data_IF_328221624270
#
_entry.id   IF_328221624270
#
_cell.length_a   1.000
_cell.length_b   1.000
_cell.length_c   1.000
_cell.angle_alpha   90.00
_cell.angle_beta   90.00
_cell.angle_gamma   90.00
#
_symmetry.space_group_name_H-M   'P 1'
#
loop_
_entity.id
_entity.type
_entity.pdbx_description
1 polymer ?
#
# COMPACT_ATOMS: atom_id res chain seq x y z
N UNK A 1 56.38 -12.35 -25.26
CA UNK A 1 57.37 -11.73 -24.96
C UNK A 1 57.39 -11.31 -23.18
N UNK A 2 57.80 -11.89 -22.75
CA UNK A 2 58.25 -12.09 -20.65
C UNK A 2 57.29 -11.94 -19.88
N UNK A 3 56.75 -12.69 -19.37
CA UNK A 3 56.63 -13.15 -17.95
C UNK A 3 57.26 -11.67 -16.75
N UNK A 4 56.42 -11.69 -15.84
CA UNK A 4 56.74 -11.26 -14.18
C UNK A 4 56.12 -11.51 -13.55
N UNK A 5 56.36 -12.99 -12.64
CA UNK A 5 56.19 -13.62 -11.64
C UNK A 5 57.02 -12.49 -10.01
N UNK A 6 55.79 -12.46 -9.08
CA UNK A 6 56.89 -12.17 -7.84
C UNK A 6 55.50 -12.08 -6.67
N UNK A 7 55.30 -12.74 -5.71
CA UNK A 7 56.08 -13.35 -4.45
C UNK A 7 55.41 -13.22 -3.45
N UNK A 8 55.05 -14.03 -2.68
CA UNK A 8 54.48 -13.72 -1.34
C UNK A 8 54.87 -13.43 -0.11
N UNK A 9 54.33 -12.72 0.78
CA UNK A 9 54.75 -12.72 2.34
C UNK A 9 53.56 -13.42 3.09
N UNK A 10 54.63 -14.15 3.78
CA UNK A 10 53.70 -14.93 4.43
C UNK A 10 54.52 -14.32 5.79
N UNK A 11 53.56 -14.34 6.55
CA UNK A 11 53.69 -13.35 8.30
C UNK A 11 53.06 -14.52 9.30
N UNK A 12 53.62 -14.82 10.29
CA UNK A 12 53.53 -16.02 11.57
C UNK A 12 52.59 -15.48 12.49
N UNK A 13 52.38 -16.60 12.92
CA UNK A 13 51.17 -16.97 14.14
C UNK A 13 52.20 -16.09 15.30
N UNK A 14 51.42 -15.26 16.00
CA UNK A 14 52.07 -15.65 17.81
C UNK A 14 51.14 -16.21 18.36
N UNK A 15 51.30 -16.86 19.38
CA UNK A 15 50.48 -17.76 20.66
C UNK A 15 50.80 -16.34 21.83
N UNK A 16 49.83 -15.90 22.80
CA UNK A 16 49.86 -15.38 23.27
C UNK A 16 48.75 -16.25 24.70
N UNK A 17 49.01 -17.20 25.04
CA UNK A 17 48.01 -16.90 27.02
C UNK A 17 47.26 -16.91 27.37
N UNK A 18 46.68 -17.64 28.32
CA UNK A 18 45.60 -18.31 29.22
C UNK A 18 46.11 -17.18 30.12
N UNK A 19 44.99 -16.61 30.94
CA UNK A 19 44.47 -16.56 32.10
C UNK A 19 43.29 -16.62 32.84
N UNK A 20 42.98 -17.42 33.34
CA UNK A 20 41.54 -17.51 34.25
C UNK A 20 41.54 -16.39 34.91
N UNK A 21 40.69 -16.09 35.03
CA UNK A 21 39.81 -15.30 36.37
C UNK A 21 38.74 -15.57 36.90
N UNK A 22 38.22 -15.65 38.01
CA UNK A 22 37.46 -16.54 38.27
C UNK A 22 35.96 -15.77 38.28
N UNK A 23 35.05 -16.38 38.48
CA UNK A 23 33.27 -16.06 38.28
C UNK A 23 32.68 -15.80 39.35
N UNK A 24 32.58 -14.72 39.97
CA UNK A 24 31.91 -14.18 40.54
C UNK A 24 30.39 -14.60 39.98
N UNK A 25 29.41 -15.63 40.68
CA UNK A 25 27.83 -15.41 40.66
C UNK A 25 27.58 -13.96 41.24
N UNK A 26 26.65 -13.08 40.09
CA UNK A 26 25.78 -12.21 40.30
C UNK A 26 24.35 -13.17 40.03
N UNK A 27 23.41 -13.12 41.29
CA UNK A 27 22.00 -13.18 41.26
C UNK A 27 20.88 -12.55 39.90
N UNK A 28 20.20 -13.27 39.45
CA UNK A 28 19.52 -12.46 38.82
C UNK A 28 18.58 -12.12 39.50
N UNK A 29 18.08 -10.43 39.22
CA UNK A 29 16.89 -10.05 39.74
C UNK A 29 15.09 -10.61 39.70
N UNK A 30 14.91 -10.73 40.45
CA UNK A 30 13.32 -11.86 40.22
C UNK A 30 12.93 -10.99 39.15
N UNK A 31 12.51 -11.42 38.07
CA UNK A 31 11.76 -10.71 37.21
C UNK A 31 10.34 -10.67 37.70
N UNK A 32 9.59 -9.28 38.19
CA UNK A 32 7.95 -9.43 38.44
C UNK A 32 7.79 -9.52 37.02
N UNK A 33 6.17 -10.31 37.16
CA UNK A 33 5.37 -10.22 36.08
C UNK A 33 5.18 -9.15 35.56
N UNK A 34 5.78 -8.49 34.27
CA UNK A 34 5.37 -7.03 33.56
C UNK A 34 3.86 -7.61 33.64
N UNK A 35 2.67 -6.83 34.06
CA UNK A 35 1.05 -7.17 34.01
C UNK A 35 0.90 -7.12 32.52
N UNK A 36 0.44 -7.97 32.22
CA UNK A 36 -0.41 -8.16 30.64
C UNK A 36 -1.32 -7.11 30.29
N UNK A 37 -1.56 -5.84 31.17
CA UNK A 37 -2.03 -4.72 30.37
C UNK A 37 -1.25 -3.76 29.98
N UNK A 38 -0.36 -3.88 29.15
CA UNK A 38 0.55 -3.25 28.46
C UNK A 38 1.10 -4.25 27.21
N UNK A 39 0.14 -4.91 27.20
CA UNK A 39 -0.76 -5.20 25.81
C UNK A 39 -1.81 -3.92 25.01
N UNK A 40 -0.59 -2.71 24.64
CA UNK A 40 -1.11 -1.25 24.45
C UNK A 40 -1.46 -1.67 22.60
N UNK A 41 -3.23 -1.42 23.17
CA UNK A 41 -3.92 -0.63 22.25
C UNK A 41 -3.10 -1.13 20.50
N UNK A 42 -2.71 -1.92 20.26
CA UNK A 42 -2.24 -1.94 18.73
C UNK A 42 -3.28 -1.31 17.67
N UNK A 43 -2.50 -0.26 17.34
CA UNK A 43 -3.42 0.76 16.73
C UNK A 43 -3.71 -0.31 15.72
N UNK A 44 -4.98 -0.57 15.19
CA UNK A 44 -5.47 -0.76 14.35
C UNK A 44 -5.91 -0.21 12.89
N UNK A 45 -5.18 -0.29 11.91
CA UNK A 45 -4.94 0.35 11.05
C UNK A 45 -6.57 0.10 9.98
N UNK A 46 -7.51 1.24 9.66
CA UNK A 46 -8.47 0.69 8.32
C UNK A 46 -7.89 0.50 7.20
N UNK A 47 -8.43 -0.87 6.84
CA UNK A 47 -8.04 -0.63 5.16
C UNK A 47 -9.71 -1.18 4.64
N UNK A 48 -10.07 0.31 3.96
CA UNK A 48 -10.99 0.94 3.29
C UNK A 48 -10.52 0.21 1.61
N UNK A 49 -11.84 -0.61 1.30
CA UNK A 49 -11.56 -1.20 -0.18
C UNK A 49 -13.37 -1.02 -0.94
N UNK A 50 -13.37 0.19 -1.99
CA UNK A 50 -14.23 0.58 -3.12
C UNK A 50 -14.89 -1.06 -3.61
N UNK A 51 -15.78 -0.79 -3.94
CA UNK A 51 -16.40 -2.16 -4.30
C UNK A 51 -17.87 -2.16 -4.83
N UNK A 52 -17.94 -2.49 -6.07
CA UNK A 52 -19.39 -2.46 -7.17
C UNK A 52 -19.31 -3.40 -7.60
N UNK A 53 -19.94 -4.67 -6.78
CA UNK A 53 -20.21 -6.10 -7.81
C UNK A 53 -20.34 -6.28 -9.01
N UNK A 54 -21.57 -5.63 -9.39
CA UNK A 54 -21.20 -5.44 -11.22
C UNK A 54 -20.14 -5.59 -11.80
N UNK A 55 -19.42 -4.81 -11.13
CA UNK A 55 -18.12 -4.73 -11.81
C UNK A 55 -17.06 -5.14 -12.03
N UNK A 56 -17.37 -6.32 -10.04
CA UNK A 56 -16.00 -7.34 -10.23
C UNK A 56 -15.95 -8.35 -11.13
N UNK A 57 -14.91 -8.64 -11.75
CA UNK A 57 -14.78 -10.31 -11.90
C UNK A 57 -14.61 -11.75 -11.07
N UNK A 58 -15.77 -11.90 -10.88
CA UNK A 58 -15.56 -13.08 -10.15
C UNK A 58 -15.45 -12.86 -8.31
N UNK A 59 -14.32 -13.84 -7.88
CA UNK A 59 -13.84 -13.92 -6.19
C UNK A 59 -12.99 -12.79 -6.18
N UNK A 60 -12.38 -11.63 -7.32
CA UNK A 60 -11.55 -10.49 -6.79
C UNK A 60 -11.75 -10.59 -5.34
N UNK A 61 -12.57 -9.51 -5.05
CA UNK A 61 -12.84 -9.11 -3.33
C UNK A 61 -12.48 -10.32 -2.41
N UNK A 62 -13.01 -11.09 -2.65
CA UNK A 62 -12.28 -13.00 -1.71
C UNK A 62 -11.42 -12.92 -1.72
N UNK A 63 -10.44 -12.67 -2.56
CA UNK A 63 -8.81 -13.24 -2.90
C UNK A 63 -8.12 -12.13 -2.41
N UNK A 64 -8.06 -11.21 -2.78
CA UNK A 64 -7.86 -9.47 -2.02
C UNK A 64 -8.08 -9.96 -0.33
N UNK A 65 -9.18 -9.81 0.35
CA UNK A 65 -9.08 -10.13 1.64
C UNK A 65 -8.48 -11.32 2.47
N UNK A 66 -8.71 -12.48 1.37
CA UNK A 66 -7.82 -13.93 1.92
C UNK A 66 -6.30 -12.93 2.32
N UNK A 67 -5.42 -12.18 0.92
CA UNK A 67 -4.53 -12.23 0.94
C UNK A 67 -3.71 -11.19 1.76
N UNK A 68 -4.75 -10.41 2.33
CA UNK A 68 -4.43 -9.44 3.06
C UNK A 68 -4.23 -10.39 4.48
N UNK A 69 -5.52 -11.04 5.07
CA UNK A 69 -5.30 -12.05 6.12
C UNK A 69 -4.12 -12.80 6.10
N UNK A 70 -3.42 -13.52 5.30
CA UNK A 70 -1.96 -14.14 5.32
C UNK A 70 -1.08 -12.78 4.90
N UNK A 71 -1.11 -11.78 4.56
CA UNK A 71 0.37 -11.44 4.32
C UNK A 71 0.63 -10.28 4.90
N UNK A 72 -0.53 -9.39 5.45
CA UNK A 72 -0.60 -7.97 6.31
C UNK A 72 0.05 -8.81 7.66
N UNK A 73 0.59 -7.75 7.96
CA UNK A 73 1.92 -8.52 9.24
C UNK A 73 1.73 -7.27 10.61
N UNK A 74 0.13 -6.73 10.45
CA UNK A 74 0.21 -5.67 11.22
C UNK A 74 -1.52 -6.23 11.63
N UNK A 75 -1.91 -5.69 12.84
CA UNK A 75 -3.62 -5.44 12.77
C UNK A 75 -4.51 -4.42 11.72
N UNK A 76 -5.35 -5.41 11.01
CA UNK A 76 -6.59 -4.33 10.17
C UNK A 76 -8.16 -4.65 10.65
N UNK A 77 -8.85 -3.22 10.60
CA UNK A 77 -10.01 -3.45 10.40
C UNK A 77 -10.30 -3.09 8.90
N UNK A 78 -11.37 -3.80 7.76
CA UNK A 78 -11.63 -3.81 7.04
C UNK A 78 -13.14 -3.18 6.84
N UNK A 79 -13.29 -2.50 6.03
CA UNK A 79 -14.37 -1.99 5.82
C UNK A 79 -14.82 -1.55 4.19
N UNK A 80 -16.00 -2.32 3.80
CA UNK A 80 -16.02 -1.98 2.05
C UNK A 80 -16.60 -1.18 2.48
N UNK A 81 -16.81 -0.46 0.91
CA UNK A 81 -17.90 1.03 0.64
C UNK A 81 -18.26 0.14 -0.47
N UNK A 82 -19.40 0.38 -0.69
CA UNK A 82 -20.44 -0.34 -1.74
C UNK A 82 -21.52 -1.38 -1.49
N UNK A 83 -20.94 -2.23 -2.65
CA UNK A 83 -21.90 -3.54 -2.43
C UNK A 83 -21.64 -4.28 -1.00
N UNK A 84 -22.68 -4.91 -0.97
CA UNK A 84 -22.61 -6.14 0.22
C UNK A 84 -22.38 -7.86 -0.79
N UNK A 85 -21.89 -8.43 -0.39
CA UNK A 85 -21.39 -10.16 -1.19
C UNK A 85 -22.40 -10.79 -0.14
N UNK A 86 -23.01 -11.75 0.01
CA UNK A 86 -23.60 -13.16 0.78
C UNK A 86 -22.65 -13.83 1.45
N UNK A 87 -21.72 -13.60 1.21
CA UNK A 87 -20.68 -14.85 1.77
C UNK A 87 -19.43 -13.91 2.83
N UNK A 88 -20.09 -12.42 3.06
CA UNK A 88 -19.25 -11.52 3.86
C UNK A 88 -19.71 -12.04 4.84
N UNK A 89 -19.29 -11.98 6.39
CA UNK A 89 -19.21 -12.38 7.51
C UNK A 89 -19.55 -10.78 8.14
N UNK A 90 -19.85 -10.92 9.27
CA UNK A 90 -19.63 -9.62 10.61
C UNK A 90 -18.38 -9.06 10.40
N UNK A 91 -17.94 -9.16 10.48
CA UNK A 91 -16.34 -9.10 11.13
C UNK A 91 -15.85 -8.37 9.80
N UNK A 92 -16.68 -8.13 8.73
CA UNK A 92 -15.89 -7.25 7.41
C UNK A 92 -17.48 -5.81 7.68
N UNK A 93 -16.78 -4.83 7.53
CA UNK A 93 -17.74 -3.72 7.72
C UNK A 93 -18.16 -3.36 6.83
N UNK A 94 -19.32 -3.14 6.28
CA UNK A 94 -19.65 -2.49 5.14
C UNK A 94 -20.72 -0.96 5.17
N UNK A 95 -20.21 -0.44 4.51
CA UNK A 95 -21.02 1.06 4.00
C UNK A 95 -21.66 1.20 2.46
N UNK A 96 -23.04 0.80 2.89
CA UNK A 96 -23.86 0.32 1.58
C UNK A 96 -23.37 1.62 0.64
N UNK A 97 -23.06 1.86 -0.48
CA UNK A 97 -23.09 2.71 -1.35
C UNK A 97 -23.46 2.23 -2.66
N UNK A 98 -24.15 2.61 -3.75
CA UNK A 98 -24.44 2.55 -5.25
C UNK A 98 -23.52 3.38 -5.99
N UNK A 99 -23.77 2.58 -7.13
CA UNK A 99 -22.38 3.22 -8.15
C UNK A 99 -23.03 4.44 -8.42
N UNK A 100 -22.31 5.44 -8.42
CA UNK A 100 -23.12 6.47 -9.04
C UNK A 100 -22.67 6.95 -10.27
N UNK A 101 -21.86 6.34 -10.79
CA UNK A 101 -21.14 7.17 -12.11
C UNK A 101 -20.58 5.23 -12.79
N UNK A 102 -20.49 5.54 -14.36
CA UNK A 102 -19.53 5.01 -15.16
C UNK A 102 -18.16 5.31 -15.46
N UNK A 103 -17.91 6.40 -14.87
CA UNK A 103 -16.65 7.35 -14.80
C UNK A 103 -15.81 6.81 -12.80
N UNK A 104 -14.94 5.53 -13.34
CA UNK A 104 -14.69 5.07 -12.02
C UNK A 104 -14.06 6.26 -10.80
N UNK A 105 -13.38 6.93 -11.71
CA UNK A 105 -12.54 7.86 -11.08
C UNK A 105 -14.11 8.98 -9.77
N UNK A 106 -15.26 8.85 -10.27
CA UNK A 106 -16.01 10.10 -9.91
C UNK A 106 -17.05 8.77 -8.69
N UNK A 107 -17.15 7.68 -8.92
CA UNK A 107 -17.57 6.73 -8.08
C UNK A 107 -16.65 6.57 -7.03
N UNK A 108 -15.86 6.36 -7.09
CA UNK A 108 -14.16 6.24 -6.21
C UNK A 108 -14.03 7.35 -5.25
N UNK A 109 -14.44 8.67 -5.92
CA UNK A 109 -14.49 10.03 -5.33
C UNK A 109 -15.55 10.23 -4.02
N UNK A 110 -16.59 9.38 -4.56
CA UNK A 110 -17.65 9.75 -3.29
C UNK A 110 -17.52 8.42 -2.18
N UNK A 111 -16.95 7.49 -2.71
CA UNK A 111 -16.93 6.06 -1.72
C UNK A 111 -15.99 6.69 -0.84
N UNK A 112 -14.53 7.40 -1.05
CA UNK A 112 -13.66 7.91 -0.50
C UNK A 112 -14.09 9.04 0.75
N UNK A 113 -15.30 9.93 0.07
CA UNK A 113 -15.79 10.94 1.28
C UNK A 113 -16.61 10.30 2.10
N UNK A 114 -17.25 8.93 1.84
CA UNK A 114 -18.24 8.29 2.82
C UNK A 114 -16.72 8.08 4.14
N UNK A 115 -15.84 7.46 3.20
CA UNK A 115 -14.64 6.98 4.35
C UNK A 115 -13.97 8.06 4.87
N UNK A 116 -13.71 9.44 4.84
CA UNK A 116 -13.57 10.37 5.67
C UNK A 116 -14.39 10.34 6.21
N UNK A 117 -15.76 10.18 6.08
CA UNK A 117 -16.89 10.88 7.18
C UNK A 117 -17.24 9.77 7.79
N UNK A 118 -16.47 8.30 7.86
CA UNK A 118 -17.06 7.31 8.66
C UNK A 118 -16.15 7.59 10.02
N UNK A 119 -16.95 7.23 11.06
CA UNK A 119 -15.97 6.88 12.40
C UNK A 119 -15.72 5.39 12.77
N UNK A 120 -15.95 4.35 11.04
CA UNK A 120 -15.17 3.04 11.08
C UNK A 120 -13.86 2.90 10.71
N UNK A 121 -13.54 3.79 10.17
CA UNK A 121 -12.89 4.40 9.28
C UNK A 121 -11.37 5.10 10.26
N UNK A 122 -10.16 4.90 10.33
CA UNK A 122 -9.58 5.54 11.63
C UNK A 122 -8.53 6.61 10.89
N UNK A 123 -8.34 7.86 11.42
CA UNK A 123 -7.71 8.78 10.75
C UNK A 123 -6.73 8.70 9.95
N UNK A 124 -6.35 7.94 10.03
CA UNK A 124 -5.00 7.11 8.85
C UNK A 124 -5.76 5.88 8.35
N UNK A 125 -5.74 5.91 7.18
CA UNK A 125 -5.93 4.20 6.85
C UNK A 125 -5.80 4.14 5.60
N UNK A 126 -5.86 2.84 5.22
CA UNK A 126 -5.35 1.83 3.68
C UNK A 126 -6.32 2.37 2.83
N UNK A 127 -6.19 2.79 1.67
CA UNK A 127 -6.64 2.56 0.82
C UNK A 127 -6.47 1.56 -0.22
N UNK A 128 -7.45 0.37 -0.77
CA UNK A 128 -7.11 -0.39 -1.64
C UNK A 128 -8.15 -0.90 -2.91
N UNK A 129 -7.48 -1.25 -3.52
CA UNK A 129 -8.84 -1.84 -4.74
C UNK A 129 -9.17 -3.53 -4.30
N UNK A 130 -9.99 -3.70 -4.49
CA UNK A 130 -10.55 -5.05 -4.75
C UNK A 130 -9.89 -6.38 -5.46
N UNK A 131 -9.58 -5.72 -6.42
CA UNK A 131 -8.49 -6.55 -7.15
C UNK A 131 -6.67 -6.70 -7.08
N UNK A 132 -6.39 -6.34 -5.88
CA UNK A 132 -5.22 -5.98 -5.11
C UNK A 132 -5.01 -7.53 -4.44
N UNK A 133 -3.77 -8.05 -4.68
CA UNK A 133 -3.56 -9.58 -4.08
C UNK A 133 -1.91 -8.91 -3.45
N UNK A 134 -1.46 -9.20 -2.22
CA UNK A 134 -0.74 -9.29 -2.01
C UNK A 134 -0.16 -10.99 -1.66
N UNK A 135 1.30 -10.95 -2.27
CA UNK A 135 1.92 -12.14 -2.50
C UNK A 135 2.88 -12.56 -1.42
N UNK A 136 3.21 -11.79 -0.74
CA UNK A 136 4.47 -11.67 0.01
C UNK A 136 4.12 -10.76 1.05
N UNK A 137 4.83 -11.45 2.75
CA UNK A 137 4.56 -10.37 3.92
C UNK A 137 4.92 -8.92 3.71
N UNK A 138 3.79 -7.87 4.23
CA UNK A 138 3.72 -6.91 4.39
C UNK A 138 3.53 -6.08 5.57
N UNK A 139 4.73 -4.69 5.62
CA UNK A 139 4.65 -4.49 6.81
C UNK A 139 3.92 -3.14 6.81
N UNK A 140 2.98 -2.42 7.30
CA UNK A 140 2.95 -0.91 7.17
C UNK A 140 3.63 0.19 6.81
N UNK A 141 5.01 0.60 7.53
CA UNK A 141 5.61 0.68 6.50
C UNK A 141 6.18 0.30 5.39
N UNK A 142 5.93 -0.91 4.54
CA UNK A 142 5.82 -1.12 3.24
C UNK A 142 5.03 0.01 2.71
N UNK A 143 3.43 0.07 2.66
CA UNK A 143 2.40 1.09 2.29
C UNK A 143 2.79 2.15 2.65
N UNK A 144 3.14 2.82 3.83
CA UNK A 144 3.36 4.01 4.01
C UNK A 144 3.91 4.84 3.09
N UNK A 145 5.98 4.33 2.47
CA UNK A 145 6.35 4.99 0.97
C UNK A 145 5.16 5.24 0.12
N UNK A 146 4.80 6.14 -0.41
CA UNK A 146 4.41 6.15 -1.49
C UNK A 146 4.98 5.83 -2.54
N UNK A 147 4.43 4.84 -3.73
CA UNK A 147 4.79 4.47 -5.08
C UNK A 147 4.25 5.54 -6.44
N UNK A 148 5.21 5.45 -7.52
CA UNK A 148 4.64 5.85 -8.65
C UNK A 148 5.24 5.11 -9.85
N UNK A 149 4.51 5.60 -11.01
CA UNK A 149 4.83 4.85 -12.31
C UNK A 149 5.55 5.76 -13.27
N UNK A 150 6.48 6.87 -12.25
CA UNK A 150 6.81 7.85 -13.47
C UNK A 150 5.86 9.16 -13.46
N UNK A 151 6.53 9.64 -14.12
CA UNK A 151 5.27 11.31 -14.76
C UNK A 151 3.84 10.85 -15.40
N UNK A 152 2.95 11.13 -15.04
CA UNK A 152 1.68 11.14 -15.60
C UNK A 152 1.75 11.16 -17.36
N UNK A 153 1.03 10.45 -17.85
CA UNK A 153 1.44 10.44 -19.31
C UNK A 153 -0.28 10.06 -20.13
N UNK A 154 -1.03 11.26 -20.17
CA UNK A 154 -2.28 11.13 -21.18
C UNK A 154 -2.26 10.29 -22.31
N UNK A 155 -1.28 11.10 -23.10
CA UNK A 155 -1.12 10.18 -24.28
C UNK A 155 -0.86 8.92 -24.44
N UNK A 156 -0.59 8.20 -23.39
CA UNK A 156 -0.23 7.03 -23.56
C UNK A 156 -1.62 5.65 -23.39
N UNK A 157 -3.00 6.78 -22.98
CA UNK A 157 -4.15 6.45 -22.43
C UNK A 157 -5.08 6.79 -23.37
N UNK A 158 -6.49 6.22 -23.45
CA UNK A 158 -7.63 6.69 -23.98
C UNK A 158 -8.65 6.25 -23.59
N UNK A 159 -10.42 7.21 -23.76
CA UNK A 159 -11.32 7.30 -23.15
C UNK A 159 -11.23 7.87 -22.14
N UNK A 160 -12.38 7.88 -21.08
CA UNK A 160 -12.71 8.17 -19.83
C UNK A 160 -11.29 8.50 -19.00
N UNK A 161 -10.69 7.16 -19.05
CA UNK A 161 -9.04 7.58 -18.26
C UNK A 161 -8.49 8.65 -19.03
N UNK A 162 -8.17 8.80 -20.28
CA UNK A 162 -7.13 9.80 -20.48
C UNK A 162 -7.82 11.18 -20.27
N UNK A 163 -8.84 11.08 -20.41
CA UNK A 163 -9.54 12.64 -20.09
C UNK A 163 -9.41 12.85 -18.13
N UNK A 164 -9.57 12.01 -17.47
CA UNK A 164 -9.28 12.16 -16.05
C UNK A 164 -7.66 12.45 -16.00
N UNK A 165 -6.95 11.83 -16.28
CA UNK A 165 -5.45 11.64 -16.90
C UNK A 165 -5.34 13.99 -16.92
N UNK A 166 -5.87 13.83 -18.20
CA UNK A 166 -5.55 15.05 -18.62
C UNK A 166 -5.93 16.18 -17.61
N UNK A 167 -6.85 16.39 -16.69
CA UNK A 167 -7.38 17.53 -15.78
C UNK A 167 -6.61 16.92 -14.67
N UNK A 168 -6.27 16.24 -14.63
CA UNK A 168 -5.18 16.04 -13.53
C UNK A 168 -3.93 16.37 -13.97
N UNK A 169 -3.49 16.61 -14.66
CA UNK A 169 -2.29 17.14 -15.30
C UNK A 169 -2.81 18.67 -15.35
N UNK A 170 -3.47 18.83 -15.83
CA UNK A 170 -4.07 20.42 -15.58
C UNK A 170 -4.09 21.44 -14.40
N UNK A 171 -4.71 20.18 -13.34
CA UNK A 171 -5.27 21.04 -11.81
C UNK A 171 -3.33 20.93 -11.27
N UNK A 172 -2.62 19.99 -11.40
CA UNK A 172 -1.12 19.94 -10.81
C UNK A 172 -0.15 20.76 -12.07
N UNK A 173 -0.60 21.99 -12.65
CA UNK A 173 -0.05 23.00 -13.18
C UNK A 173 1.37 23.42 -12.63
N UNK A 174 1.35 23.76 -11.12
CA UNK A 174 3.01 23.96 -10.46
C UNK A 174 3.35 22.60 -9.72
N UNK A 175 2.65 21.61 -9.71
CA UNK A 175 3.52 20.69 -8.83
C UNK A 175 4.22 20.11 -10.07
N UNK A 176 4.58 18.57 -9.04
CA UNK A 176 5.31 17.71 -9.93
C UNK A 176 4.14 17.03 -9.98
N UNK A 177 4.57 16.11 -11.17
CA UNK A 177 3.28 14.84 -12.29
C UNK A 177 3.34 13.56 -12.18
N UNK A 178 3.63 12.91 -10.88
CA UNK A 178 4.09 11.82 -10.39
C UNK A 178 2.85 11.06 -10.67
N UNK A 179 2.77 9.83 -11.48
CA UNK A 179 1.99 8.98 -11.58
C UNK A 179 1.38 8.19 -10.36
N UNK A 180 0.97 8.51 -9.04
CA UNK A 180 1.06 7.41 -8.09
C UNK A 180 -0.88 6.60 -8.61
N UNK A 181 -1.60 6.45 -9.37
CA UNK A 181 -2.17 5.88 -9.63
C UNK A 181 -1.64 3.94 -10.17
N UNK A 182 -1.14 3.49 -8.87
CA UNK A 182 0.00 2.36 -8.87
C UNK A 182 -0.57 0.63 -9.36
N UNK A 183 -2.06 1.14 -8.11
CA UNK A 183 -2.79 -0.34 -7.96
C UNK A 183 -2.15 -0.76 -7.14
N UNK A 184 -1.62 -0.49 -6.22
CA UNK A 184 -1.14 -0.64 -4.74
C UNK A 184 -1.91 0.15 -4.01
N UNK A 185 -1.86 -0.78 -2.74
CA UNK A 185 -2.55 0.23 -1.93
C UNK A 185 -1.65 1.30 -0.98
N UNK A 186 -2.58 2.47 -0.80
CA UNK A 186 -1.88 3.39 -0.23
C UNK A 186 -2.27 4.09 1.07
N UNK A 187 -1.32 4.70 1.92
CA UNK A 187 -2.14 5.38 3.09
C UNK A 187 -2.44 6.52 2.83
N UNK A 188 -3.91 7.03 3.28
CA UNK A 188 -4.18 8.52 3.09
C UNK A 188 -4.29 9.20 5.03
N UNK A 189 -4.42 10.15 5.14
CA UNK A 189 -5.19 10.82 6.13
C UNK A 189 -6.19 11.83 5.75
N UNK A 190 -7.19 11.42 7.08
CA UNK A 190 -8.64 12.29 6.72
C UNK A 190 -7.91 14.14 6.58
N UNK A 191 -7.43 14.25 7.43
CA UNK A 191 -7.40 15.96 7.59
C UNK A 191 -7.23 16.46 6.43
N UNK A 192 -5.77 15.67 6.00
CA UNK A 192 -5.11 16.07 4.79
C UNK A 192 -6.05 15.88 3.68
N UNK A 193 -6.78 14.72 3.47
CA UNK A 193 -7.64 14.45 1.85
C UNK A 193 -8.80 15.82 2.11
N UNK A 194 -9.15 16.36 3.59
CA UNK A 194 -10.11 17.64 3.84
C UNK A 194 -9.23 18.82 3.02
N UNK A 195 -8.38 18.86 3.51
CA UNK A 195 -7.58 20.03 3.00
C UNK A 195 -6.84 20.29 2.05
N UNK A 196 -6.63 19.27 0.88
CA UNK A 196 -6.91 19.23 -0.38
C UNK A 196 -8.11 19.27 -1.11
N UNK A 197 -9.54 18.51 -0.79
CA UNK A 197 -10.50 19.61 -1.41
C UNK A 197 -11.42 20.52 -1.16
N UNK A 198 -10.39 21.44 0.30
CA UNK A 198 -10.75 22.43 0.23
C UNK A 198 -10.21 23.32 -0.56
N UNK A 199 -8.67 23.18 -0.59
CA UNK A 199 -7.64 24.04 -1.62
C UNK A 199 -8.31 23.62 -3.25
N UNK A 200 -8.72 22.32 -3.49
CA UNK A 200 -8.76 22.33 -4.97
C UNK A 200 -10.31 21.66 -4.59
N UNK A 201 -11.12 22.42 -5.14
CA UNK A 201 -12.42 22.68 -5.08
C UNK A 201 -13.32 21.74 -6.56
N UNK A 202 -12.19 21.74 -7.47
CA UNK A 202 -12.73 21.35 -8.84
C UNK A 202 -13.01 19.90 -8.42
N UNK A 203 -12.16 18.99 -7.90
CA UNK A 203 -11.88 17.98 -7.23
C UNK A 203 -13.51 16.97 -7.31
N UNK A 204 -14.58 18.29 -6.61
CA UNK A 204 -15.50 17.63 -5.94
C UNK A 204 -16.34 17.07 -6.84
N UNK A 205 -15.85 17.91 -8.21
CA UNK A 205 -16.94 17.80 -9.28
C UNK A 205 -16.61 16.07 -9.75
N UNK A 206 -15.28 15.28 -9.57
CA UNK A 206 -14.87 14.45 -9.93
C UNK A 206 -13.88 14.14 -10.95
N UNK A 207 -13.77 12.91 -11.51
CA UNK A 207 -12.94 12.57 -12.85
C UNK A 207 -11.86 13.17 -12.73
N UNK A 208 -10.86 13.05 -11.61
CA UNK A 208 -9.62 13.25 -11.28
C UNK A 208 -8.92 12.15 -10.58
N UNK A 209 -7.44 11.73 -10.99
CA UNK A 209 -6.58 10.90 -10.15
C UNK A 209 -6.15 10.96 -9.06
N UNK A 210 -7.50 11.28 -8.06
CA UNK A 210 -6.94 11.44 -6.43
C UNK A 210 -5.70 11.14 -5.81
N UNK A 211 -5.23 10.15 -5.77
CA UNK A 211 -3.66 9.68 -5.51
C UNK A 211 -2.53 10.46 -6.12
N UNK A 212 -2.98 10.85 -7.54
CA UNK A 212 -1.84 11.81 -7.81
C UNK A 212 -1.96 12.98 -7.28
N UNK A 213 -3.22 13.43 -7.27
CA UNK A 213 -3.31 14.75 -6.84
C UNK A 213 -2.66 15.00 -5.32
N UNK A 214 -3.32 13.94 -4.39
CA UNK A 214 -3.24 14.13 -3.04
C UNK A 214 -1.61 14.00 -2.72
N UNK A 215 -0.61 13.06 -3.52
CA UNK A 215 0.64 12.96 -3.15
C UNK A 215 1.74 14.01 -3.92
N UNK A 216 1.42 14.86 -4.78
CA UNK A 216 1.69 15.52 -5.67
C UNK A 216 1.56 17.05 -4.99
N UNK A 217 0.95 17.15 -4.02
CA UNK A 217 0.37 18.35 -3.59
C UNK A 217 0.30 18.53 -1.95
N UNK A 218 0.53 17.42 -1.14
CA UNK A 218 0.39 17.59 0.09
C UNK A 218 1.95 17.63 0.76
N UNK A 219 2.78 17.27 -0.01
CA UNK A 219 4.41 17.20 0.18
C UNK A 219 4.80 17.99 -1.56
N UNK A 220 4.60 19.57 -0.97
CA UNK A 220 5.36 19.86 -2.39
C UNK A 220 6.91 20.09 -2.34
N UNK A 221 7.77 19.58 -1.21
CA UNK A 221 8.99 19.68 -0.96
C UNK A 221 9.00 18.27 -0.86
N UNK A 222 8.02 17.17 -1.50
CA UNK A 222 8.39 15.93 -1.35
C UNK A 222 9.42 14.94 -2.44
N UNK A 223 10.43 14.96 -2.07
CA UNK A 223 11.57 15.13 -2.87
C UNK A 223 10.81 13.33 -3.73
N UNK A 224 11.01 13.65 -4.63
CA UNK A 224 10.45 12.21 -5.61
C UNK A 224 11.12 11.27 -5.31
N UNK A 225 12.59 11.28 -4.56
CA UNK A 225 13.90 10.08 -4.24
C UNK A 225 12.88 9.30 -2.59
N UNK A 226 11.68 10.00 -2.13
CA UNK A 226 11.32 9.55 -1.12
C UNK A 226 9.69 8.73 -1.08
N UNK A 227 9.54 8.87 -2.62
CA UNK A 227 8.70 8.13 -3.41
C UNK A 227 9.76 6.95 -4.30
N UNK A 228 9.20 5.14 -4.29
CA UNK A 228 9.76 4.02 -5.11
C UNK A 228 8.92 4.51 -6.64
N UNK A 229 9.37 4.49 -7.75
CA UNK A 229 9.04 4.35 -8.73
C UNK A 229 9.24 2.82 -8.92
N UNK A 230 7.36 2.45 -9.48
CA UNK A 230 7.73 0.62 -9.77
C UNK A 230 8.30 0.88 -11.33
N UNK A 231 8.71 -0.24 -11.32
CA UNK A 231 9.62 -0.57 -12.46
C UNK A 231 8.90 -1.88 -12.57
N UNK A 232 8.07 -2.20 -13.50
CA UNK A 232 6.81 -3.21 -13.89
C UNK A 232 7.97 -4.51 -14.40
N UNK A 233 9.21 -4.26 -14.68
CA UNK A 233 9.63 -5.20 -15.15
C UNK A 233 11.35 -5.54 -14.02
N UNK A 234 10.96 -4.83 -13.14
CA UNK A 234 11.91 -5.27 -11.28
C UNK A 234 11.56 -6.19 -11.11
N UNK A 235 12.47 -7.77 -10.87
CA UNK A 235 12.20 -8.69 -9.55
C UNK A 235 11.84 -7.95 -8.55
N UNK A 236 11.16 -7.04 -7.90
CA UNK A 236 11.43 -5.88 -6.71
C UNK A 236 10.34 -7.29 -6.18
N UNK A 237 10.22 -8.11 -5.59
CA UNK A 237 9.80 -9.43 -5.08
C UNK A 237 8.41 -9.22 -4.67
N UNK A 238 8.43 -7.39 -3.60
CA UNK A 238 7.70 -7.44 -2.21
C UNK A 238 6.72 -7.07 -2.52
N UNK A 239 6.26 -6.30 -4.13
CA UNK A 239 5.22 -5.64 -4.62
C UNK A 239 4.42 -6.18 -5.38
N UNK A 240 4.43 -7.97 -5.83
CA UNK A 240 4.07 -8.15 -6.89
C UNK A 240 2.13 -8.12 -6.10
N UNK A 241 1.85 -6.48 -6.57
CA UNK A 241 0.86 -6.58 -6.10
C UNK A 241 0.30 -6.36 -7.84
N UNK A 242 -0.56 -7.50 -8.15
CA UNK A 242 -1.18 -7.44 -9.47
C UNK A 242 -2.37 -7.33 -9.25
N UNK A 243 -3.26 -6.30 -9.81
CA UNK A 243 -4.16 -5.42 -10.43
C UNK A 243 -4.53 -6.22 -11.82
N UNK A 244 -5.53 -7.12 -11.78
CA UNK A 244 -5.14 -8.18 -13.00
C UNK A 244 -7.14 -8.18 -13.24
N UNK A 245 -7.32 -8.35 -14.08
CA UNK A 245 -8.84 -9.03 -14.43
C UNK A 245 -8.74 -10.85 -14.65
N UNK A 246 -10.00 -10.69 -14.53
CA UNK A 246 -10.32 -12.99 -13.59
C UNK A 246 -9.07 -13.57 -14.79
N UNK A 247 -8.47 -13.05 -15.90
CA UNK A 247 -8.28 -13.68 -16.69
C UNK A 247 -6.92 -13.90 -16.79
N UNK A 248 -6.36 -13.16 -16.50
CA UNK A 248 -4.91 -13.21 -15.82
C UNK A 248 -4.72 -13.93 -14.66
N UNK A 249 -5.54 -13.94 -13.86
CA UNK A 249 -5.18 -14.27 -12.24
C UNK A 249 -5.15 -16.47 -12.73
N UNK A 250 -5.86 -16.49 -13.99
CA UNK A 250 -5.68 -18.08 -14.27
C UNK A 250 -4.53 -18.41 -14.96
N UNK A 251 -3.81 -17.57 -15.52
CA UNK A 251 -2.47 -17.95 -16.15
C UNK A 251 -0.96 -17.44 -15.36
N UNK A 252 -1.42 -17.11 -14.05
CA UNK A 252 -0.12 -16.75 -13.70
C UNK A 252 0.24 -17.59 -12.31
N UNK A 253 -0.22 -18.48 -11.86
CA UNK A 253 -0.02 -19.34 -10.60
C UNK A 253 -0.62 -18.83 -9.01
N UNK A 254 -1.20 -17.25 -9.20
CA UNK A 254 -1.13 -16.62 -8.01
C UNK A 254 -2.24 -17.62 -7.40
N UNK A 255 -2.95 -17.94 -7.88
CA UNK A 255 -4.23 -18.60 -7.50
C UNK A 255 -3.78 -19.79 -6.63
N UNK A 256 -2.52 -20.34 -7.02
CA UNK A 256 -1.86 -20.93 -6.09
C UNK A 256 -1.23 -21.16 -4.68
N UNK A 257 -0.92 -19.66 -4.60
CA UNK A 257 -0.31 -18.89 -3.23
C UNK A 257 -1.21 -18.30 -2.35
N UNK A 258 -2.60 -18.44 -2.94
CA UNK A 258 -3.58 -18.11 -2.23
C UNK A 258 -4.31 -18.89 -1.21
N UNK A 259 -4.58 -18.97 -0.31
CA UNK A 259 -5.28 -19.77 0.63
C UNK A 259 -6.85 -20.30 0.18
N UNK A 260 -7.21 -21.46 -0.10
CA UNK A 260 -8.98 -21.25 -0.04
C UNK A 260 -9.30 -20.89 0.75
#
# INVERSE_FOLDING_TARGET
>A
MRTKKEEGKKVEADSVNNQASSVEQDQAPSGGLASQENLAILDHTTVVIPYVKNKAQGNELKMTLRSFDKFLRFGVNVVIIGDREEWMSDVVTVIEHECVSDNPQIDVLEKLKLAIAADEVTDKFIWSNDDIYLVAPVMLAHIEVPKNKGILRPELYKGIYRDNMERTVALLADFPKLDFGTHTPVVYEKQSLVDMFERFPELNTGGYLISSVYFNTLFPEFDPISSIELNWQSDNIVYRIQATGSQEISGTGIKENIPE
#
